data_IF_548102320639
#
_entry.id   IF_548102320639
#
_cell.length_a   1.000
_cell.length_b   1.000
_cell.length_c   1.000
_cell.angle_alpha   90.00
_cell.angle_beta   90.00
_cell.angle_gamma   90.00
#
_symmetry.space_group_name_H-M   'P 1'
#
loop_
_entity.id
_entity.type
_entity.pdbx_description
1 polymer ?
#
# COMPACT_ATOMS: atom_id res chain seq x y z
N UNK A 1 -10.80 -20.38 -30.68
CA UNK A 1 -9.86 -19.93 -30.05
C UNK A 1 -9.78 -18.69 -29.20
N UNK A 2 -9.08 -18.21 -28.42
CA UNK A 2 -8.33 -19.39 -27.11
C UNK A 2 -8.83 -19.34 -26.34
N UNK A 3 -9.30 -20.52 -24.81
CA UNK A 3 -9.78 -20.09 -24.04
C UNK A 3 -8.37 -19.95 -23.15
N UNK A 4 -8.28 -18.59 -22.43
CA UNK A 4 -7.32 -18.43 -21.24
C UNK A 4 -7.61 -19.15 -20.19
N UNK A 5 -6.77 -20.25 -19.99
CA UNK A 5 -6.50 -20.72 -19.03
C UNK A 5 -6.48 -20.25 -17.71
N UNK A 6 -7.19 -20.21 -16.87
CA UNK A 6 -6.98 -19.70 -15.42
C UNK A 6 -6.33 -21.26 -15.05
N UNK A 7 -5.38 -21.10 -14.76
CA UNK A 7 -4.27 -22.12 -14.31
C UNK A 7 -5.42 -22.43 -12.43
N UNK A 8 -5.54 -23.92 -12.51
CA UNK A 8 -6.35 -24.09 -11.00
C UNK A 8 -4.61 -23.53 -10.28
N UNK A 9 -5.61 -23.05 -8.96
CA UNK A 9 -4.27 -22.54 -7.82
C UNK A 9 -4.08 -23.56 -6.94
N UNK A 10 -2.72 -23.76 -7.54
CA UNK A 10 -1.72 -25.18 -6.71
C UNK A 10 -2.14 -24.83 -4.94
N UNK A 11 -2.61 -25.95 -4.25
CA UNK A 11 -3.01 -25.64 -2.72
C UNK A 11 -1.90 -25.01 -1.83
N UNK A 12 -0.69 -25.61 -2.43
CA UNK A 12 0.69 -24.76 -1.70
C UNK A 12 0.96 -23.46 -2.04
N UNK A 13 0.14 -22.35 -2.76
CA UNK A 13 0.78 -21.57 -3.14
C UNK A 13 1.02 -20.40 -1.92
N UNK A 14 2.12 -20.59 -1.42
CA UNK A 14 2.36 -19.40 -0.07
C UNK A 14 1.37 -17.90 -0.36
N UNK A 15 0.70 -18.17 0.89
CA UNK A 15 -0.63 -16.37 0.53
C UNK A 15 1.02 -15.21 0.97
N UNK A 16 0.97 -14.75 -0.62
CA UNK A 16 2.14 -13.65 -0.35
C UNK A 16 1.12 -12.20 -0.14
N UNK A 17 1.92 -11.49 0.89
CA UNK A 17 1.32 -10.30 1.14
C UNK A 17 2.79 -9.24 1.20
N UNK A 18 2.21 -7.91 0.77
CA UNK A 18 2.90 -7.10 0.25
C UNK A 18 2.05 -5.78 1.19
N UNK A 19 3.75 -4.77 1.86
CA UNK A 19 2.84 -3.78 1.57
C UNK A 19 3.55 -2.26 1.39
N UNK A 20 2.65 -1.84 0.83
CA UNK A 20 3.13 0.08 0.27
C UNK A 20 3.30 1.05 1.60
N UNK A 21 4.20 1.33 1.72
CA UNK A 21 4.45 2.62 1.91
C UNK A 21 4.69 3.75 1.23
N UNK A 22 3.21 4.69 1.57
CA UNK A 22 3.69 5.80 0.55
C UNK A 22 4.69 6.47 1.20
N UNK A 23 4.85 7.51 -0.25
CA UNK A 23 5.92 8.90 0.47
C UNK A 23 5.53 9.89 1.32
N UNK A 24 6.27 10.21 2.28
CA UNK A 24 5.81 11.67 3.33
C UNK A 24 4.89 12.21 2.85
N UNK A 25 3.87 12.89 3.85
CA UNK A 25 3.05 13.25 3.17
C UNK A 25 1.78 12.63 2.23
N UNK A 26 2.23 11.89 1.62
CA UNK A 26 1.11 11.35 0.26
C UNK A 26 -0.11 10.52 1.33
N UNK A 27 -1.37 10.96 0.75
CA UNK A 27 -2.56 10.41 1.58
C UNK A 27 -3.68 9.53 0.40
N UNK A 28 -4.02 8.78 0.63
CA UNK A 28 -5.11 8.08 -0.34
C UNK A 28 -5.88 9.48 -0.78
N UNK A 29 -6.17 10.54 0.41
CA UNK A 29 -7.19 11.47 -0.19
C UNK A 29 -6.46 12.30 -1.80
N UNK A 30 -5.07 12.24 -1.18
CA UNK A 30 -3.98 13.09 -2.25
C UNK A 30 -3.90 12.51 -3.53
N UNK A 31 -3.69 11.20 -3.23
CA UNK A 31 -3.57 10.41 -4.52
C UNK A 31 -5.04 10.40 -5.37
N UNK A 32 -6.29 10.15 -4.92
CA UNK A 32 -7.42 10.60 -5.30
C UNK A 32 -7.70 11.60 -6.39
N UNK A 33 -7.59 12.84 -5.19
CA UNK A 33 -7.80 14.62 -6.00
C UNK A 33 -6.63 14.67 -6.97
N UNK A 34 -5.58 13.88 -7.33
CA UNK A 34 -3.92 14.37 -8.10
C UNK A 34 -4.41 13.31 -9.61
N UNK A 35 -5.22 12.45 -9.57
CA UNK A 35 -5.37 11.26 -10.44
C UNK A 35 -4.55 10.47 -9.97
N UNK A 36 -3.44 10.35 -9.36
CA UNK A 36 -2.36 9.22 -8.87
C UNK A 36 -2.79 8.14 -8.75
N UNK A 37 -3.93 7.90 -8.05
CA UNK A 37 -4.86 6.52 -7.45
C UNK A 37 -5.36 5.88 -8.72
N UNK A 38 -5.71 6.22 -9.66
CA UNK A 38 -6.18 5.36 -11.07
C UNK A 38 -4.62 4.69 -11.39
N UNK A 39 -3.95 5.22 -11.69
CA UNK A 39 -2.56 4.42 -12.00
C UNK A 39 -2.01 3.59 -11.48
N UNK A 40 -2.05 3.73 -10.21
CA UNK A 40 -0.67 2.94 -9.02
C UNK A 40 -1.42 1.80 -8.56
N UNK A 41 -2.75 2.10 -8.51
CA UNK A 41 -3.32 0.75 -8.07
C UNK A 41 -3.54 -0.30 -9.12
N UNK A 42 -3.23 -0.13 -10.30
CA UNK A 42 -3.19 -1.28 -11.28
C UNK A 42 -2.14 -2.86 -11.48
N UNK A 43 -1.25 -2.15 -10.94
CA UNK A 43 -0.07 -2.89 -10.58
C UNK A 43 -0.42 -3.86 -9.61
N UNK A 44 -1.08 -3.28 -8.20
CA UNK A 44 -1.24 -4.31 -6.93
C UNK A 44 -2.29 -5.06 -7.52
N UNK A 45 -3.46 -4.33 -8.43
CA UNK A 45 -4.96 -5.22 -8.65
C UNK A 45 -4.59 -6.21 -9.58
N UNK A 46 -3.98 -6.23 -10.88
CA UNK A 46 -3.08 -6.73 -11.46
C UNK A 46 -2.74 -8.29 -11.12
N UNK A 47 -1.62 -8.10 -9.90
CA UNK A 47 -0.98 -9.33 -9.08
C UNK A 47 -2.21 -9.57 -7.63
N UNK A 48 -3.31 -9.24 -7.62
CA UNK A 48 -3.99 -9.68 -6.78
C UNK A 48 -5.03 -10.68 -7.79
N UNK A 49 -5.06 -10.21 -8.57
CA UNK A 49 -5.89 -10.76 -9.60
C UNK A 49 -5.98 -11.63 -9.98
N UNK A 50 -4.42 -11.95 -10.52
CA UNK A 50 -3.28 -13.05 -10.94
C UNK A 50 -3.20 -14.13 -10.01
N UNK A 51 -3.39 -13.70 -8.62
CA UNK A 51 -2.93 -14.91 -7.55
C UNK A 51 -1.69 -14.95 -6.79
N UNK A 52 -0.86 -14.05 -7.49
CA UNK A 52 0.55 -13.55 -7.09
C UNK A 52 0.48 -12.82 -5.58
N UNK A 53 -0.30 -12.06 -5.56
CA UNK A 53 -0.48 -11.45 -4.01
C UNK A 53 -1.90 -11.76 -3.29
N UNK A 54 -1.85 -12.72 -1.95
CA UNK A 54 -3.19 -12.36 -1.52
C UNK A 54 -3.71 -11.26 -0.80
N UNK A 55 -2.93 -10.06 -0.42
CA UNK A 55 -3.53 -8.93 0.43
C UNK A 55 -2.04 -7.87 0.12
N UNK A 56 -2.52 -6.82 -0.32
CA UNK A 56 -1.62 -5.87 -0.12
C UNK A 56 -2.11 -4.79 0.90
N UNK A 57 -1.21 -4.21 1.41
CA UNK A 57 -1.52 -3.18 2.94
C UNK A 57 -0.90 -1.79 2.14
N UNK A 58 -1.85 -0.42 2.48
CA UNK A 58 -1.56 0.36 2.42
C UNK A 58 -1.36 1.57 2.96
N UNK A 59 -0.01 1.49 3.74
CA UNK A 59 0.03 2.82 4.96
C UNK A 59 0.14 4.37 4.50
N UNK A 60 -0.39 4.83 4.86
CA UNK A 60 -0.80 6.51 3.73
C UNK A 60 -0.17 7.02 5.42
N UNK A 61 -0.48 8.42 4.77
CA UNK A 61 -0.17 9.29 6.10
C UNK A 61 -1.63 10.21 6.25
N UNK A 62 -2.54 9.86 5.03
CA UNK A 62 -3.94 10.46 5.65
C UNK A 62 -4.43 9.96 7.13
N UNK A 63 -5.29 10.49 8.13
CA UNK A 63 -5.63 10.42 9.10
C UNK A 63 -7.05 9.86 8.48
N UNK A 64 -7.95 10.62 7.89
CA UNK A 64 -9.23 9.95 7.73
C UNK A 64 -8.85 8.67 6.01
N UNK A 65 -7.97 8.21 6.00
CA UNK A 65 -7.76 7.68 4.46
C UNK A 65 -8.52 5.78 4.66
N UNK A 66 -8.71 5.86 5.75
CA UNK A 66 -10.03 4.72 6.16
C UNK A 66 -11.46 4.26 5.41
N UNK A 67 -11.50 6.06 5.86
CA UNK A 67 -13.30 6.14 5.47
C UNK A 67 -13.39 6.47 3.72
N UNK A 68 -12.03 7.30 2.93
CA UNK A 68 -11.94 6.83 1.27
C UNK A 68 -11.92 6.02 1.04
N UNK A 69 -11.01 5.16 1.60
CA UNK A 69 -10.96 3.49 0.92
C UNK A 69 -12.36 2.48 1.19
N UNK A 70 -13.11 2.39 2.45
CA UNK A 70 -14.49 2.15 2.33
C UNK A 70 -14.89 2.62 1.06
N UNK A 71 -15.17 4.05 0.85
CA UNK A 71 -16.18 4.20 -0.58
C UNK A 71 -15.38 3.97 -1.80
N UNK A 72 -14.13 3.93 -1.79
CA UNK A 72 -13.64 3.27 -3.24
C UNK A 72 -13.60 1.68 -3.35
N UNK A 73 -14.22 1.44 -1.86
CA UNK A 73 -14.44 -0.67 -2.07
C UNK A 73 -15.79 -0.80 -2.82
N UNK A 74 -16.73 0.41 -2.09
CA UNK A 74 -18.36 0.38 -2.57
C UNK A 74 -18.74 0.37 -3.89
N UNK A 75 -18.00 1.52 -4.10
CA UNK A 75 -18.23 1.94 -5.75
C UNK A 75 -16.86 1.10 -6.54
N UNK A 76 -16.62 -0.31 -6.11
CA UNK A 76 -15.44 -1.12 -6.85
C UNK A 76 -14.64 -0.23 -7.74
N UNK A 77 -14.14 0.86 -7.52
CA UNK A 77 -12.79 1.64 -7.50
C UNK A 77 -11.52 1.14 -7.26
N UNK A 78 -11.32 0.15 -5.88
CA UNK A 78 -10.67 -0.67 -5.20
C UNK A 78 -10.70 -1.49 -4.72
N UNK A 79 -9.35 -3.22 -5.16
CA UNK A 79 -9.59 -4.31 -4.99
C UNK A 79 -9.96 -4.37 -3.06
N UNK A 80 -11.03 -5.18 -2.95
CA UNK A 80 -11.33 -5.94 -1.62
C UNK A 80 -10.10 -6.06 -0.52
N UNK A 81 -9.26 -6.28 -1.05
CA UNK A 81 -7.88 -7.18 -0.89
C UNK A 81 -7.00 -5.89 -0.30
N UNK A 82 -6.77 -4.95 -0.38
CA UNK A 82 -6.00 -3.82 -0.66
C UNK A 82 -6.63 -3.55 0.68
N UNK A 83 -5.80 -3.50 1.77
CA UNK A 83 -6.23 -2.66 2.85
C UNK A 83 -5.71 -1.33 3.47
N UNK A 84 -6.22 -0.10 3.52
CA UNK A 84 -5.34 0.57 3.90
C UNK A 84 -5.34 1.46 5.52
N UNK A 85 -4.09 1.49 5.82
CA UNK A 85 -3.86 1.77 7.18
C UNK A 85 -3.04 3.16 7.38
N UNK A 86 -4.49 4.04 8.05
CA UNK A 86 -4.42 5.43 8.07
C UNK A 86 -3.26 6.04 9.03
N UNK A 87 -2.68 7.01 9.04
CA UNK A 87 -1.81 7.47 9.96
C UNK A 87 -2.46 7.61 10.87
N UNK A 88 -2.37 7.39 12.68
CA UNK A 88 -2.86 7.95 13.56
C UNK A 88 -3.08 9.27 13.57
N UNK A 89 -4.09 9.95 14.28
CA UNK A 89 -4.01 11.23 14.36
C UNK A 89 -3.45 11.92 15.35
N UNK A 90 -2.66 11.36 16.14
CA UNK A 90 -1.66 12.04 17.25
C UNK A 90 -0.59 12.37 16.10
N UNK A 91 0.24 11.59 14.69
CA UNK A 91 0.88 12.44 14.19
C UNK A 91 0.44 13.25 13.02
N UNK A 92 -0.78 13.71 13.14
CA UNK A 92 -1.58 15.16 12.33
C UNK A 92 -0.83 16.56 12.59
N UNK A 93 0.28 16.97 12.63
CA UNK A 93 1.18 17.59 12.16
C UNK A 93 2.54 17.92 11.93
N UNK A 94 2.56 19.17 11.55
CA UNK A 94 4.08 19.21 11.09
C UNK A 94 5.40 18.50 11.16
N UNK A 95 5.92 18.38 12.40
CA UNK A 95 6.95 17.53 12.76
C UNK A 95 6.27 15.95 13.00
N UNK A 96 4.79 15.70 13.37
CA UNK A 96 4.23 13.92 13.53
C UNK A 96 4.23 13.32 12.39
N UNK A 97 4.03 14.04 11.44
CA UNK A 97 4.49 13.13 10.10
C UNK A 97 5.79 12.62 9.87
N UNK A 98 6.61 13.53 9.93
CA UNK A 98 8.40 13.40 10.10
C UNK A 98 8.26 11.96 11.34
N UNK A 99 7.98 12.11 11.77
CA UNK A 99 8.21 11.60 13.29
C UNK A 99 7.53 9.71 13.15
N UNK A 100 6.29 9.71 12.72
CA UNK A 100 5.45 8.97 11.99
C UNK A 100 6.15 7.83 10.74
N UNK A 101 7.03 8.99 9.91
CA UNK A 101 7.95 8.05 9.21
C UNK A 101 8.91 7.66 9.65
N UNK A 102 9.29 7.53 10.82
CA UNK A 102 10.28 6.84 11.46
C UNK A 102 10.14 5.70 11.85
N UNK A 103 8.62 5.80 13.18
CA UNK A 103 8.55 5.05 13.80
C UNK A 103 7.39 3.94 13.26
N UNK A 104 6.54 4.65 12.16
CA UNK A 104 5.96 3.97 11.46
C UNK A 104 5.44 2.02 11.57
N UNK A 105 6.96 1.80 11.28
CA UNK A 105 7.42 0.00 11.70
C UNK A 105 7.42 -0.52 12.80
N UNK A 106 7.31 0.26 13.51
CA UNK A 106 6.90 -0.12 15.33
C UNK A 106 5.86 -0.22 15.31
N UNK A 107 5.16 1.37 14.72
CA UNK A 107 3.34 0.96 15.46
C UNK A 107 2.87 -0.32 14.93
N UNK A 108 3.25 -0.62 13.63
CA UNK A 108 2.23 -1.30 12.53
C UNK A 108 3.27 -2.58 12.77
N UNK A 109 4.11 -2.85 13.64
CA UNK A 109 4.56 -4.26 13.90
C UNK A 109 4.10 -5.28 13.62
N UNK A 110 2.89 -5.73 14.19
CA UNK A 110 1.57 -6.71 13.41
C UNK A 110 1.92 -7.19 12.71
N UNK A 111 1.92 -5.83 11.53
CA UNK A 111 1.23 -5.91 10.26
C UNK A 111 2.76 -6.47 9.24
N UNK A 112 3.81 -5.54 9.96
CA UNK A 112 5.22 -6.11 9.41
C UNK A 112 5.63 -7.58 9.38
N UNK A 113 5.60 -7.84 10.74
CA UNK A 113 5.66 -8.97 10.81
C UNK A 113 5.12 -10.36 10.02
N UNK A 114 4.11 -10.15 9.03
CA UNK A 114 3.00 -10.85 8.49
C UNK A 114 3.69 -10.88 6.68
N UNK A 115 4.43 -9.39 6.49
CA UNK A 115 4.59 -9.00 5.48
C UNK A 115 5.52 -10.07 4.36
N UNK A 116 5.29 -10.50 3.09
CA UNK A 116 6.69 -10.94 2.45
C UNK A 116 7.64 -9.73 1.71
N UNK A 117 6.69 -9.10 1.51
CA UNK A 117 7.23 -7.84 0.33
C UNK A 117 6.89 -6.24 1.14
N UNK A 118 8.15 -5.49 1.47
CA UNK A 118 8.34 -4.47 1.88
C UNK A 118 8.37 -2.79 0.18
N UNK A 119 7.28 -2.66 -0.16
CA UNK A 119 7.59 -1.60 -1.07
C UNK A 119 7.43 -0.25 -0.60
N UNK A 120 8.12 0.80 -1.27
CA UNK A 120 7.32 2.32 -1.39
C UNK A 120 7.42 3.19 -2.72
N UNK A 121 6.51 3.82 -3.00
CA UNK A 121 6.17 4.74 -3.92
C UNK A 121 7.05 5.58 -4.64
N UNK A 122 7.87 6.34 -3.65
CA UNK A 122 8.99 7.04 -3.91
C UNK A 122 9.53 7.22 -2.65
N UNK A 123 11.02 7.11 -2.67
CA UNK A 123 12.05 7.09 -1.60
C UNK A 123 12.27 8.65 -1.30
N UNK A 124 11.93 9.71 -1.48
CA UNK A 124 12.62 10.65 -2.26
C UNK A 124 13.16 11.40 -1.21
N UNK A 125 14.51 11.74 -1.32
CA UNK A 125 15.26 11.83 -2.95
C UNK A 125 16.16 10.35 -3.03
N UNK A 126 15.39 9.08 -3.08
CA UNK A 126 16.08 7.75 -3.15
C UNK A 126 16.56 7.58 -1.64
N UNK A 127 16.69 8.38 -0.64
CA UNK A 127 17.55 8.33 0.60
C UNK A 127 19.00 9.52 -0.37
N UNK A 128 19.38 9.49 -1.74
CA UNK A 128 20.68 9.94 -2.37
C UNK A 128 20.79 8.79 -3.20
N UNK A 129 20.23 8.23 -3.46
CA UNK A 129 20.21 6.65 -3.92
C UNK A 129 20.80 5.12 -2.59
N UNK A 130 19.92 5.46 -1.72
CA UNK A 130 20.45 4.92 -0.39
C UNK A 130 21.55 5.28 0.07
N UNK A 131 21.88 6.47 0.18
CA UNK A 131 22.86 7.68 0.39
C UNK A 131 24.52 7.42 -1.27
N UNK A 132 24.27 6.38 -1.79
CA UNK A 132 24.84 5.49 -3.04
C UNK A 132 25.64 4.60 -2.04
N UNK A 133 25.21 3.43 -1.76
CA UNK A 133 26.03 2.34 -1.63
C UNK A 133 26.56 1.91 -0.49
N UNK A 134 26.51 2.70 0.76
CA UNK A 134 27.51 2.97 1.96
C UNK A 134 26.33 2.37 3.01
#
# INVERSE_FOLDING_TARGET
MTRKGTRPLDPLIKKMVMILFFSRRNSLKYWVDTGIFDREKLVYEKHLNNGTLNKVYWITYGCHDEQIAKLLKESGKLHNNIFVVPMPQIFNHRFGNILYSIICPFIQSAICKDADIFKTNQMDGSYSAVIARF
#
